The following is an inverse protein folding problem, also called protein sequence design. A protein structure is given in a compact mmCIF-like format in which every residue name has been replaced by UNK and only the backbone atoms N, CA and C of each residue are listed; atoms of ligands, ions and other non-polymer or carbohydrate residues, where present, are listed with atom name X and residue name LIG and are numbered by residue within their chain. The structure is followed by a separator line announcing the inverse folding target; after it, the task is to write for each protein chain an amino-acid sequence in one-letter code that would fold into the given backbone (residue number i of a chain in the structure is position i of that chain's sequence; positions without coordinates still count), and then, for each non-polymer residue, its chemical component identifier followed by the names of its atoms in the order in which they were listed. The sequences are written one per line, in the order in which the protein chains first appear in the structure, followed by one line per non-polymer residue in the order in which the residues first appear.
data_IF_722033231047
#
_entry.id   IF_722033231047
#
_cell.length_a   1.000
_cell.length_b   1.000
_cell.length_c   1.000
_cell.angle_alpha   90.00
_cell.angle_beta   90.00
_cell.angle_gamma   90.00
#
_symmetry.space_group_name_H-M   'P 1'
#
loop_
_entity.id
_entity.type
_entity.pdbx_description
1 polymer ?
#
# COMPACT_ATOMS: atom_id res chain seq x y z
N UNK A 1 -3.29 -10.95 -0.16
CA UNK A 1 -2.66 -11.68 1.07
C UNK A 1 -1.55 -12.27 0.14
N UNK A 2 -1.32 -12.30 0.74
CA UNK A 2 0.74 -13.35 0.23
C UNK A 2 -0.02 -15.28 0.74
N UNK A 3 0.16 -15.49 -0.91
CA UNK A 3 0.00 -17.10 -0.62
C UNK A 3 0.60 -18.01 0.72
N UNK A 4 1.60 -17.47 0.75
CA UNK A 4 2.23 -18.68 1.86
C UNK A 4 1.73 -18.18 3.14
N UNK A 5 1.71 -17.07 3.51
CA UNK A 5 0.42 -16.60 4.74
C UNK A 5 -0.74 -17.33 4.92
N UNK A 6 -1.60 -17.32 3.53
CA UNK A 6 -3.00 -17.99 3.89
C UNK A 6 -2.73 -19.82 3.46
N UNK A 7 -1.46 -20.10 3.33
CA UNK A 7 -1.05 -21.44 3.15
C UNK A 7 -1.12 -22.21 4.73
N UNK A 8 0.13 -20.98 5.50
CA UNK A 8 0.37 -21.03 7.22
C UNK A 8 -0.82 -21.43 7.74
N UNK A 9 -1.73 -20.16 7.58
CA UNK A 9 -2.71 -20.26 8.34
C UNK A 9 -4.04 -21.49 8.22
N UNK A 10 -3.91 -21.84 6.83
CA UNK A 10 -5.00 -22.78 6.77
C UNK A 10 -4.45 -24.21 7.32
N UNK A 11 -3.27 -24.30 7.24
CA UNK A 11 -2.17 -25.59 7.88
C UNK A 11 -2.31 -25.61 9.64
N UNK A 12 -2.39 -24.53 9.97
CA UNK A 12 -2.48 -24.02 11.33
C UNK A 12 -3.95 -24.59 11.55
N UNK A 13 -5.14 -24.07 11.02
CA UNK A 13 -6.54 -24.36 11.01
C UNK A 13 -7.02 -26.03 10.86
N UNK A 14 -6.33 -26.41 10.12
CA UNK A 14 -6.61 -27.57 9.38
C UNK A 14 -6.18 -28.68 10.88
N UNK A 15 -4.31 -28.13 11.51
CA UNK A 15 -4.23 -29.22 12.55
C UNK A 15 -4.94 -29.46 14.04
N UNK A 16 -4.93 -28.03 14.27
CA UNK A 16 -6.14 -27.60 15.22
C UNK A 16 -7.57 -28.66 15.19
N UNK A 17 -8.27 -28.24 14.09
CA UNK A 17 -9.59 -28.96 13.55
C UNK A 17 -9.41 -30.46 13.80
N UNK A 18 -8.18 -31.22 13.39
CA UNK A 18 -8.03 -32.68 13.54
C UNK A 18 -7.52 -32.63 14.89
N UNK A 19 -6.88 -31.96 15.57
CA UNK A 19 -6.50 -32.39 17.08
C UNK A 19 -7.63 -32.57 17.59
N UNK A 20 -8.68 -31.27 17.63
CA UNK A 20 -9.65 -31.19 17.98
C UNK A 20 -10.83 -32.31 18.19
N UNK A 21 -10.52 -33.26 16.84
CA UNK A 21 -11.39 -34.13 16.53
C UNK A 21 -10.96 -35.31 17.12
N UNK A 22 -9.81 -35.26 17.06
CA UNK A 22 -8.96 -36.70 17.91
C UNK A 22 -9.27 -37.03 19.82
N UNK A 23 -8.96 -35.42 20.01
CA UNK A 23 -9.10 -35.35 21.69
C UNK A 23 -10.80 -35.87 21.88
N UNK A 24 -11.90 -35.51 21.31
CA UNK A 24 -13.55 -35.93 21.09
C UNK A 24 -13.47 -37.61 20.95
N UNK A 25 -12.50 -38.02 20.05
CA UNK A 25 -12.56 -39.37 20.23
C UNK A 25 -11.91 -40.52 21.37
N UNK A 26 -10.77 -39.83 21.92
CA UNK A 26 -10.36 -40.13 22.89
C UNK A 26 -11.07 -40.15 23.78
N UNK A 27 -12.29 -39.01 24.49
CA UNK A 27 -12.86 -38.76 25.48
C UNK A 27 -14.19 -39.67 25.23
N UNK A 28 -14.58 -40.35 24.13
CA UNK A 28 -15.53 -40.82 24.07
C UNK A 28 -15.43 -42.37 24.08
N UNK A 29 -14.32 -43.01 24.49
CA UNK A 29 -13.88 -44.26 24.67
C UNK A 29 -14.20 -45.26 26.34
N UNK A 30 -14.47 -46.10 26.36
CA UNK A 30 -15.23 -46.39 27.56
C UNK A 30 -14.47 -47.37 28.74
N UNK A 31 -12.99 -47.00 28.38
CA UNK A 31 -12.49 -47.84 29.23
C UNK A 31 -11.92 -47.47 29.91
N UNK A 32 -11.13 -46.75 31.48
CA UNK A 32 -10.50 -45.78 31.68
C UNK A 32 -9.31 -46.84 32.26
N UNK A 33 -8.60 -47.10 31.32
CA UNK A 33 -7.15 -47.31 31.08
C UNK A 33 -5.96 -46.32 31.99
N UNK A 34 -5.44 -47.35 32.77
CA UNK A 34 -3.80 -46.09 32.84
C UNK A 34 -3.49 -45.81 31.97
N UNK A 35 -3.18 -46.21 30.61
CA UNK A 35 -2.52 -46.49 29.11
C UNK A 35 -2.98 -45.37 28.54
N UNK A 36 -4.76 -45.25 28.85
CA UNK A 36 -5.65 -43.80 28.42
C UNK A 36 -5.20 -42.59 28.77
N UNK A 37 -5.19 -42.37 30.05
CA UNK A 37 -4.84 -41.24 30.57
C UNK A 37 -3.05 -40.64 30.05
N UNK A 38 -2.36 -41.59 30.14
CA UNK A 38 -0.96 -41.33 29.54
C UNK A 38 -0.54 -40.89 27.96
N UNK A 39 -1.87 -41.52 27.80
CA UNK A 39 -1.89 -40.94 25.78
C UNK A 39 -2.69 -39.76 25.88
N UNK A 40 -3.84 -39.32 26.98
CA UNK A 40 -4.09 -37.99 26.55
C UNK A 40 -3.27 -37.12 26.95
N UNK A 41 -2.04 -37.27 27.68
CA UNK A 41 -1.25 -36.45 28.30
C UNK A 41 -0.02 -36.20 27.32
N UNK A 42 0.44 -37.38 27.26
CA UNK A 42 1.55 -37.14 25.40
C UNK A 42 0.29 -36.07 24.67
N UNK A 43 -0.46 -36.67 24.04
CA UNK A 43 -1.41 -35.87 22.86
C UNK A 43 -1.62 -34.46 22.93
N UNK A 44 -1.81 -33.98 24.47
CA UNK A 44 -2.10 -32.70 24.48
C UNK A 44 -0.52 -31.67 24.81
N UNK A 45 0.39 -32.52 25.26
CA UNK A 45 2.08 -32.44 25.25
C UNK A 45 2.30 -31.97 23.39
N UNK A 46 2.16 -32.70 22.75
CA UNK A 46 2.56 -32.80 21.46
C UNK A 46 1.68 -31.87 20.54
N UNK A 47 0.20 -31.60 20.81
CA UNK A 47 -0.64 -30.47 20.13
C UNK A 47 -0.07 -29.34 20.49
N UNK A 48 0.58 -29.02 22.25
CA UNK A 48 1.07 -27.33 22.47
C UNK A 48 2.74 -27.39 21.56
N UNK A 49 3.01 -28.66 22.11
CA UNK A 49 4.40 -28.43 20.51
C UNK A 49 4.41 -27.70 19.67
N UNK A 50 2.98 -28.35 18.91
CA UNK A 50 3.42 -28.50 17.27
C UNK A 50 2.68 -26.89 17.33
N UNK A 51 1.50 -26.62 17.94
CA UNK A 51 1.07 -25.58 18.04
C UNK A 51 2.22 -24.50 18.25
N UNK A 52 3.17 -24.11 19.20
CA UNK A 52 4.01 -23.65 19.32
C UNK A 52 5.14 -23.38 18.28
N UNK A 53 5.83 -24.72 17.72
CA UNK A 53 6.02 -24.88 16.65
C UNK A 53 5.94 -24.22 15.46
N UNK A 54 4.18 -24.27 15.16
CA UNK A 54 3.91 -23.25 14.17
C UNK A 54 3.85 -21.92 14.02
N UNK A 55 3.85 -21.57 15.47
CA UNK A 55 3.48 -20.30 15.62
C UNK A 55 5.17 -19.45 15.83
N UNK A 56 6.30 -20.16 16.35
CA UNK A 56 6.89 -19.61 15.85
C UNK A 56 7.66 -19.50 14.88
N UNK A 57 6.98 -20.16 13.45
CA UNK A 57 7.58 -20.57 12.50
C UNK A 57 7.01 -19.10 11.36
N UNK A 58 5.74 -19.08 11.90
CA UNK A 58 4.86 -18.05 11.27
C UNK A 58 5.47 -16.73 11.44
N UNK A 59 5.73 -16.42 13.14
CA UNK A 59 6.55 -15.33 13.35
C UNK A 59 7.94 -15.22 12.75
N UNK A 60 8.76 -16.12 12.62
CA UNK A 60 9.56 -16.48 11.50
C UNK A 60 9.83 -15.60 10.04
N UNK A 61 8.50 -16.44 9.30
CA UNK A 61 8.15 -15.74 8.31
C UNK A 61 7.50 -14.44 8.35
N UNK A 62 6.91 -13.88 9.04
CA UNK A 62 7.27 -12.24 9.00
C UNK A 62 8.06 -11.37 9.24
N UNK A 63 8.99 -12.12 10.03
CA UNK A 63 10.37 -11.07 10.10
C UNK A 63 11.28 -11.19 8.76
N UNK A 64 11.06 -12.39 8.31
CA UNK A 64 12.10 -12.41 7.24
C UNK A 64 11.08 -11.63 5.71
N UNK A 65 9.64 -11.22 5.74
CA UNK A 65 9.23 -10.95 4.93
C UNK A 65 9.50 -9.35 4.81
N UNK A 66 9.30 -8.98 6.54
CA UNK A 66 9.53 -7.73 6.79
C UNK A 66 11.05 -7.10 6.51
N UNK A 67 12.44 -8.01 6.57
CA UNK A 67 13.62 -7.71 6.50
C UNK A 67 13.73 -7.84 5.19
N UNK A 68 13.08 -8.34 3.96
CA UNK A 68 13.23 -8.27 2.94
C UNK A 68 12.18 -6.94 2.24
N UNK A 69 11.26 -6.76 2.96
CA UNK A 69 10.81 -5.26 2.31
C UNK A 69 11.38 -4.20 2.68
N UNK A 70 12.33 -3.94 3.66
CA UNK A 70 13.05 -2.58 4.65
C UNK A 70 14.03 -3.29 3.30
N UNK A 71 14.98 -4.15 3.25
CA UNK A 71 16.08 -3.93 2.35
C UNK A 71 16.19 -3.57 0.96
N UNK A 72 14.65 -4.11 0.23
CA UNK A 72 14.21 -4.16 -1.55
C UNK A 72 14.01 -1.88 -1.09
N UNK A 73 12.73 -1.84 -0.16
CA UNK A 73 12.96 -0.18 0.14
C UNK A 73 14.43 0.82 0.18
N UNK A 74 15.27 0.24 0.56
CA UNK A 74 16.16 0.55 1.12
C UNK A 74 17.36 1.05 -0.19
N UNK A 75 17.11 -0.43 -1.37
CA UNK A 75 17.83 -0.71 -2.31
C UNK A 75 17.22 0.64 -3.63
N UNK A 76 15.98 0.90 -3.33
CA UNK A 76 14.87 1.33 -4.07
C UNK A 76 14.93 3.10 -3.60
N UNK A 77 15.48 3.38 -2.62
CA UNK A 77 15.56 5.00 -1.57
C UNK A 77 16.09 6.29 -2.81
N UNK A 78 16.75 5.65 -3.88
CA UNK A 78 17.37 6.88 -5.36
C UNK A 78 16.44 6.30 -6.34
N UNK A 79 15.06 6.08 -6.52
CA UNK A 79 14.20 5.71 -7.00
C UNK A 79 13.22 6.31 -7.53
N UNK A 80 12.88 7.09 -8.08
CA UNK A 80 11.88 7.62 -8.40
C UNK A 80 10.94 7.46 -9.85
N UNK A 81 9.58 7.40 -10.27
CA UNK A 81 8.93 7.13 -11.41
C UNK A 81 8.29 8.41 -11.53
N UNK A 82 8.35 8.88 -13.48
CA UNK A 82 8.02 9.96 -13.95
C UNK A 82 6.99 9.67 -14.30
N UNK A 83 5.85 9.91 -15.10
CA UNK A 83 4.25 9.57 -15.47
C UNK A 83 4.24 10.90 -16.50
N UNK A 84 3.84 10.54 -17.48
CA UNK A 84 3.07 11.28 -18.68
C UNK A 84 4.34 12.22 -19.35
N UNK A 85 5.74 11.43 -19.78
CA UNK A 85 6.54 12.14 -20.27
C UNK A 85 6.38 11.47 -21.85
N UNK A 86 6.33 12.19 -23.03
CA UNK A 86 5.86 11.35 -24.28
C UNK A 86 6.85 10.69 -24.77
N UNK A 87 6.69 9.62 -25.95
CA UNK A 87 7.49 8.58 -26.29
C UNK A 87 7.87 8.95 -27.59
N UNK A 88 9.59 8.96 -27.83
CA UNK A 88 10.29 9.01 -28.85
C UNK A 88 10.91 7.90 -29.77
N UNK A 89 10.88 7.24 -30.86
CA UNK A 89 11.68 6.18 -31.61
C UNK A 89 12.97 6.53 -31.40
N UNK A 90 14.62 6.11 -31.05
CA UNK A 90 14.82 6.27 -31.08
C UNK A 90 15.44 7.21 -29.32
N UNK A 91 14.63 7.28 -28.56
CA UNK A 91 15.03 8.52 -27.42
C UNK A 91 15.66 8.03 -26.37
N UNK A 92 17.14 9.25 -26.18
CA UNK A 92 17.98 8.90 -24.87
C UNK A 92 17.91 9.63 -24.25
N UNK A 93 17.01 8.60 -23.48
CA UNK A 93 16.03 8.69 -21.90
C UNK A 93 16.69 9.49 -21.33
N UNK A 94 18.14 9.33 -20.55
CA UNK A 94 19.03 10.41 -20.11
C UNK A 94 18.63 11.98 -20.50
N UNK A 95 18.72 12.38 -21.86
CA UNK A 95 18.57 13.71 -22.38
C UNK A 95 17.25 14.44 -22.29
N UNK A 96 16.37 13.00 -22.47
CA UNK A 96 15.03 13.78 -22.06
C UNK A 96 14.56 14.18 -20.77
N UNK A 97 15.06 13.27 -19.85
CA UNK A 97 14.93 13.39 -18.15
C UNK A 97 15.95 14.36 -18.15
N UNK A 98 17.12 14.91 -18.51
CA UNK A 98 17.56 16.09 -17.97
C UNK A 98 17.01 17.96 -18.53
N UNK A 99 16.25 17.34 -19.72
CA UNK A 99 15.79 18.58 -20.23
C UNK A 99 14.43 18.23 -19.34
N UNK A 100 13.74 17.46 -18.97
CA UNK A 100 12.63 17.49 -18.30
C UNK A 100 12.50 18.03 -16.78
N UNK A 101 13.41 17.88 -16.08
CA UNK A 101 14.01 18.28 -14.95
C UNK A 101 14.22 19.60 -14.91
N UNK A 102 15.17 20.19 -15.75
CA UNK A 102 15.51 20.86 -15.53
C UNK A 102 14.83 22.35 -16.06
N UNK A 103 13.57 22.24 -17.44
CA UNK A 103 12.24 22.92 -17.26
C UNK A 103 11.41 22.69 -16.44
N UNK A 104 10.37 21.79 -16.00
CA UNK A 104 9.99 21.82 -15.54
C UNK A 104 10.15 21.79 -13.77
N UNK A 105 11.23 21.32 -12.98
CA UNK A 105 11.52 21.49 -11.68
C UNK A 105 12.48 22.51 -11.42
N UNK A 106 12.93 23.54 -12.10
CA UNK A 106 13.92 24.42 -12.58
C UNK A 106 15.00 23.94 -11.64
N UNK A 107 15.43 23.25 -12.09
CA UNK A 107 16.79 22.76 -11.37
C UNK A 107 17.68 22.38 -13.01
N UNK A 108 18.25 23.36 -12.95
CA UNK A 108 18.97 23.89 -14.56
C UNK A 108 20.38 23.20 -14.08
N UNK A 109 21.18 22.83 -13.38
CA UNK A 109 22.53 22.47 -12.88
C UNK A 109 22.17 20.19 -12.82
N UNK A 110 21.05 20.26 -13.39
CA UNK A 110 20.54 18.62 -13.16
C UNK A 110 21.40 18.32 -14.64
N UNK A 111 22.04 17.21 -14.63
CA UNK A 111 22.73 16.23 -15.64
C UNK A 111 22.97 15.10 -15.97
N UNK A 112 23.04 14.07 -17.39
CA UNK A 112 23.22 12.92 -17.24
C UNK A 112 23.95 12.51 -16.22
N UNK A 113 25.14 13.10 -15.47
CA UNK A 113 25.88 12.49 -14.49
C UNK A 113 25.43 12.23 -13.46
N UNK A 114 24.04 13.19 -13.22
CA UNK A 114 23.44 12.87 -11.69
C UNK A 114 22.40 11.27 -11.53
N UNK A 115 22.10 11.27 -13.12
CA UNK A 115 21.39 9.84 -13.47
C UNK A 115 22.36 8.23 -13.31
N UNK A 116 22.13 7.43 -12.58
CA UNK A 116 22.65 6.49 -12.70
C UNK A 116 22.25 5.28 -13.62
N UNK A 117 21.06 5.10 -13.79
CA UNK A 117 20.09 4.13 -14.33
C UNK A 117 18.93 4.89 -14.89
N UNK A 118 18.29 4.93 -16.31
CA UNK A 118 17.22 4.72 -16.30
C UNK A 118 16.19 3.85 -17.51
N UNK A 119 14.91 3.94 -17.15
CA UNK A 119 14.62 3.09 -18.61
C UNK A 119 12.87 2.91 -18.51
N UNK A 120 11.96 3.17 -19.56
CA UNK A 120 10.92 2.92 -19.79
C UNK A 120 10.88 1.67 -18.87
N UNK A 121 9.73 1.67 -18.16
CA UNK A 121 8.66 0.39 -17.63
C UNK A 121 8.20 -0.04 -18.60
N UNK A 122 8.39 -1.43 -18.47
CA UNK A 122 7.42 -2.25 -19.62
C UNK A 122 6.00 -2.07 -18.99
N UNK A 123 5.65 -1.73 -19.12
CA UNK A 123 3.53 -2.01 -19.46
C UNK A 123 3.55 -2.26 -20.80
N UNK A 124 2.67 -3.37 -19.92
CA UNK A 124 1.50 -3.79 -21.47
C UNK A 124 0.82 -2.91 -22.28
N UNK A 125 0.97 -2.23 -22.93
CA UNK A 125 0.26 -0.97 -23.61
C UNK A 125 -1.15 -1.25 -24.08
N UNK A 126 -2.02 -1.67 -23.14
CA UNK A 126 -3.22 -1.49 -23.63
C UNK A 126 -4.57 -0.04 -23.45
N UNK A 127 -3.53 0.82 -23.80
CA UNK A 127 -4.63 2.23 -23.36
C UNK A 127 -3.13 3.53 -23.90
N UNK A 128 -3.29 3.76 -25.03
CA UNK A 128 -3.14 5.38 -25.28
C UNK A 128 -1.90 6.01 -24.74
N UNK A 129 -1.25 5.32 -23.69
CA UNK A 129 -0.62 6.11 -22.86
C UNK A 129 0.90 6.11 -22.88
N UNK A 130 2.15 7.02 -22.65
CA UNK A 130 3.46 6.92 -22.78
C UNK A 130 3.80 6.19 -21.41
N UNK A 131 4.59 5.27 -21.56
CA UNK A 131 4.95 4.46 -20.43
C UNK A 131 5.60 5.44 -19.35
N UNK A 132 6.07 4.54 -18.05
CA UNK A 132 6.29 5.66 -17.50
C UNK A 132 7.92 5.35 -17.55
N UNK A 133 9.09 6.29 -17.08
CA UNK A 133 10.44 6.30 -16.85
C UNK A 133 10.46 5.89 -15.18
N UNK A 134 11.37 5.40 -15.28
CA UNK A 134 12.08 4.87 -13.80
C UNK A 134 13.68 5.20 -14.11
N UNK A 135 14.19 5.88 -12.90
CA UNK A 135 14.81 6.67 -12.55
C UNK A 135 15.67 6.38 -11.16
N UNK A 136 17.00 5.73 -11.44
CA UNK A 136 17.93 5.94 -10.38
C UNK A 136 18.57 6.92 -10.24
N UNK A 137 18.90 7.78 -9.40
CA UNK A 137 19.85 9.15 -8.64
C UNK A 137 21.02 8.15 -8.43
N UNK A 138 21.79 8.94 -8.48
CA UNK A 138 23.48 8.49 -8.36
C UNK A 138 23.87 8.80 -6.51
N UNK A 139 22.82 10.35 -6.12
CA UNK A 139 22.70 10.45 -4.63
C UNK A 139 21.31 10.48 -4.85
N UNK A 140 21.57 10.43 -2.97
CA UNK A 140 20.02 10.41 -2.38
C UNK A 140 19.22 11.97 -2.48
N UNK A 141 20.28 12.90 -2.30
CA UNK A 141 20.13 14.33 -2.10
C UNK A 141 19.55 14.94 -2.90
N UNK A 142 19.85 13.69 -4.28
CA UNK A 142 19.54 14.55 -5.63
C UNK A 142 17.93 14.22 -5.43
N UNK A 143 17.55 12.72 -5.57
CA UNK A 143 16.75 12.31 -5.74
C UNK A 143 15.45 13.05 -4.74
N UNK A 144 16.07 13.60 -3.52
CA UNK A 144 15.41 14.35 -2.58
C UNK A 144 14.64 16.03 -3.55
N UNK A 145 15.76 16.19 -3.59
CA UNK A 145 15.27 17.67 -4.27
C UNK A 145 14.45 17.85 -5.30
N UNK A 146 14.58 16.46 -6.38
CA UNK A 146 13.59 16.10 -7.56
C UNK A 146 12.30 16.25 -6.63
N UNK A 147 12.22 14.84 -5.55
CA UNK A 147 10.56 14.69 -4.79
C UNK A 147 10.63 16.41 -4.39
N UNK A 148 10.96 16.90 -3.62
CA UNK A 148 10.24 18.03 -3.86
C UNK A 148 10.13 18.95 -4.08
N UNK A 149 10.56 19.09 -5.68
CA UNK A 149 10.08 20.23 -6.59
C UNK A 149 9.08 19.57 -7.12
N UNK A 150 8.18 18.36 -6.86
CA UNK A 150 7.30 17.96 -7.84
C UNK A 150 6.37 18.70 -7.86
N UNK A 151 6.07 19.51 -6.66
CA UNK A 151 4.20 20.63 -6.83
C UNK A 151 4.99 21.48 -8.08
N UNK A 152 5.50 22.04 -8.87
CA UNK A 152 5.52 22.52 -9.99
C UNK A 152 5.24 22.05 -10.89
N UNK A 153 4.70 20.52 -11.03
CA UNK A 153 4.17 19.81 -12.10
C UNK A 153 2.76 19.94 -12.21
N UNK A 154 2.39 20.66 -10.96
CA UNK A 154 0.67 20.65 -10.38
C UNK A 154 -0.11 21.66 -11.79
N UNK A 155 -1.16 20.68 -12.70
CA UNK A 155 -1.84 21.26 -14.08
C UNK A 155 -0.66 21.18 -15.17
N UNK A 156 0.59 20.70 -15.19
CA UNK A 156 1.38 20.48 -16.66
C UNK A 156 0.94 18.76 -16.70
N UNK A 157 0.02 18.02 -16.18
CA UNK A 157 -0.22 17.03 -16.54
C UNK A 157 1.22 15.84 -16.34
N UNK A 158 2.23 16.06 -15.64
CA UNK A 158 3.10 15.07 -15.44
C UNK A 158 2.93 15.00 -13.57
N UNK A 159 3.10 13.47 -13.49
CA UNK A 159 3.01 13.03 -12.33
C UNK A 159 4.43 12.10 -12.11
N UNK A 160 4.85 12.24 -10.65
CA UNK A 160 5.86 12.22 -9.77
C UNK A 160 5.74 11.58 -8.47
N UNK A 161 6.40 9.67 -8.47
CA UNK A 161 5.72 9.03 -7.69
C UNK A 161 7.10 8.09 -7.32
N UNK A 162 6.87 7.64 -5.92
CA UNK A 162 8.09 6.79 -5.81
C UNK A 162 7.74 5.23 -5.98
N UNK A 163 9.41 5.10 -6.31
CA UNK A 163 9.41 3.50 -6.49
C UNK A 163 8.67 2.46 -5.61
N UNK A 164 7.72 2.21 -5.18
CA UNK A 164 7.53 1.59 -3.63
C UNK A 164 7.76 0.24 -4.13
N UNK A 165 7.78 -0.44 -2.91
CA UNK A 165 7.67 -2.35 -3.05
C UNK A 165 6.51 -2.80 -2.95
N UNK A 166 5.78 -4.05 -3.59
CA UNK A 166 4.30 -4.24 -3.89
C UNK A 166 3.77 -4.02 -2.48
N UNK A 167 4.28 -5.06 -1.91
CA UNK A 167 3.40 -4.34 -0.37
C UNK A 167 3.17 -3.29 0.17
N UNK A 168 3.95 -2.20 0.08
CA UNK A 168 3.72 -0.77 0.21
C UNK A 168 3.06 0.20 -0.39
N UNK A 169 3.02 -0.50 -1.90
CA UNK A 169 1.75 -0.31 -2.86
C UNK A 169 0.39 -0.29 -2.37
N UNK A 170 0.50 -1.72 -2.17
CA UNK A 170 -0.94 -2.25 -2.09
C UNK A 170 -1.47 -1.61 -0.89
N UNK A 171 -0.56 -1.36 0.35
CA UNK A 171 -0.73 -0.40 1.37
C UNK A 171 -1.54 0.84 0.87
N UNK A 172 -0.53 1.33 0.18
CA UNK A 172 -0.67 2.68 -0.29
C UNK A 172 -1.78 2.87 -1.32
N UNK A 173 -2.45 1.62 -1.66
CA UNK A 173 -3.75 1.96 -2.92
C UNK A 173 -4.46 1.75 -1.70
N UNK A 174 -4.58 0.70 -0.87
CA UNK A 174 -5.45 0.40 0.37
C UNK A 174 -6.18 1.81 1.21
N UNK A 175 -4.71 2.39 1.95
CA UNK A 175 -5.21 3.86 2.20
C UNK A 175 -5.56 4.62 1.63
N UNK A 176 -5.41 5.00 0.35
CA UNK A 176 -5.38 5.82 -0.39
C UNK A 176 -7.59 5.93 -1.10
N UNK A 177 -8.12 4.46 -0.92
CA UNK A 177 -9.62 4.23 -0.73
C UNK A 177 -10.26 4.47 -0.11
N UNK A 178 -9.87 3.79 1.62
CA UNK A 178 -10.35 4.47 2.62
C UNK A 178 -10.59 5.53 3.02
N UNK A 179 -9.21 6.81 2.88
CA UNK A 179 -8.91 7.66 3.67
C UNK A 179 -8.88 8.64 2.79
N UNK A 180 -9.13 8.40 1.24
CA UNK A 180 -9.07 10.09 0.38
C UNK A 180 -7.36 9.77 0.28
N UNK A 181 -7.83 10.67 -1.52
CA UNK A 181 -6.25 10.55 -1.49
C UNK A 181 -5.36 11.92 -1.08
N UNK A 182 -6.17 12.74 -0.51
CA UNK A 182 -5.54 14.40 0.09
C UNK A 182 -5.04 13.88 1.33
N UNK A 183 -5.11 12.96 1.89
CA UNK A 183 -5.20 12.43 3.82
C UNK A 183 -3.48 11.67 3.09
N UNK A 184 -3.53 11.20 2.20
CA UNK A 184 -2.79 10.14 2.33
C UNK A 184 -1.11 9.88 1.59
N UNK A 185 -0.13 10.22 1.64
CA UNK A 185 1.01 10.48 0.92
C UNK A 185 2.02 9.69 1.04
N UNK A 186 2.95 9.84 0.30
CA UNK A 186 4.13 8.96 0.86
C UNK A 186 5.80 9.66 0.70
N UNK A 187 6.01 9.58 1.75
CA UNK A 187 8.13 9.74 2.01
C UNK A 187 9.16 9.08 2.02
N UNK A 188 9.91 8.42 1.61
CA UNK A 188 10.92 7.61 1.66
C UNK A 188 10.86 6.09 1.60
N UNK A 189 9.63 5.63 1.22
CA UNK A 189 9.32 4.52 1.08
C UNK A 189 8.02 3.97 1.88
N UNK A 190 7.98 5.12 2.65
CA UNK A 190 7.04 4.96 3.92
C UNK A 190 5.77 5.12 3.72
N UNK A 191 4.35 4.68 4.11
CA UNK A 191 3.30 5.17 3.43
C UNK A 191 2.92 5.57 5.22
N UNK A 192 2.37 7.08 5.08
CA UNK A 192 1.40 7.92 5.68
C UNK A 192 -0.18 8.58 5.66
N UNK A 193 -0.65 8.58 6.70
CA UNK A 193 -2.02 8.95 6.57
C UNK A 193 -2.23 9.48 7.57
N UNK A 194 -3.02 11.17 7.43
CA UNK A 194 -3.67 12.07 8.15
C UNK A 194 -4.85 11.63 9.02
N UNK A 195 -4.84 11.22 10.46
CA UNK A 195 -5.90 10.63 11.09
C UNK A 195 -6.79 11.66 10.99
N UNK A 196 -8.04 11.66 11.90
CA UNK A 196 -9.07 12.50 11.75
C UNK A 196 -8.48 13.58 12.89
N UNK A 197 -7.90 12.84 14.21
CA UNK A 197 -7.02 13.86 14.98
C UNK A 197 -6.39 14.88 14.39
N UNK A 198 -5.78 14.97 13.31
CA UNK A 198 -4.89 15.83 12.80
C UNK A 198 -3.36 15.44 12.62
N UNK A 199 -3.30 14.43 13.38
CA UNK A 199 -2.27 13.31 13.44
C UNK A 199 -1.56 12.90 12.06
N UNK A 200 -0.24 12.55 12.18
CA UNK A 200 0.12 11.92 10.93
C UNK A 200 0.84 10.13 11.53
N UNK A 201 -0.26 9.79 10.99
CA UNK A 201 -0.04 7.81 11.11
C UNK A 201 1.02 7.33 10.10
N UNK A 202 2.01 6.67 10.45
CA UNK A 202 2.97 6.04 9.71
C UNK A 202 2.34 4.63 9.60
N UNK A 203 2.04 3.95 8.32
CA UNK A 203 1.37 2.55 8.10
C UNK A 203 2.23 2.08 7.28
N UNK A 204 2.51 0.30 7.68
CA UNK A 204 3.35 -0.44 7.49
C UNK A 204 2.69 -2.02 6.98
N UNK A 205 1.71 -1.82 7.73
CA UNK A 205 0.51 -3.02 7.79
C UNK A 205 -0.85 -2.71 7.71
N UNK A 206 -0.99 -3.99 6.98
CA UNK A 206 -2.84 -3.75 7.02
C UNK A 206 -3.62 -3.70 8.21
N UNK A 207 -2.85 -4.40 8.96
CA UNK A 207 -3.63 -4.15 10.58
C UNK A 207 -3.29 -2.22 11.11
N UNK A 208 -2.11 -1.86 10.78
CA UNK A 208 -2.55 -0.71 10.97
C UNK A 208 -3.69 0.44 10.66
N UNK A 209 -3.41 -0.02 8.92
CA UNK A 209 -5.05 0.75 8.10
C UNK A 209 -5.87 0.37 9.22
N UNK A 210 -6.09 -0.97 9.64
CA UNK A 210 -7.77 -1.11 10.35
C UNK A 210 -7.78 -0.39 11.55
N UNK A 211 -6.86 -0.36 12.12
CA UNK A 211 -6.74 0.04 13.47
C UNK A 211 -6.97 1.50 13.44
N UNK A 212 -6.75 2.39 12.50
CA UNK A 212 -6.72 3.69 12.28
C UNK A 212 -8.24 4.25 11.60
N UNK A 213 -8.91 3.24 10.76
CA UNK A 213 -10.57 3.32 10.37
C UNK A 213 -11.58 2.85 11.27
N UNK A 214 -11.34 2.10 12.67
CA UNK A 214 -12.01 1.78 13.43
C UNK A 214 -11.81 3.64 14.41
N UNK A 215 -10.86 3.79 14.51
CA UNK A 215 -10.78 5.42 15.37
C UNK A 215 -11.23 6.25 14.85
N UNK A 216 -11.47 6.55 13.53
CA UNK A 216 -12.08 7.46 12.64
C UNK A 216 -13.64 6.81 12.81
N UNK A 217 -14.21 5.50 12.92
CA UNK A 217 -15.22 5.45 13.01
C UNK A 217 -16.15 5.73 14.22
N UNK A 218 -15.39 5.52 15.70
CA UNK A 218 -15.44 6.16 16.97
C UNK A 218 -15.67 7.47 17.23
N UNK A 219 -14.98 7.98 16.40
CA UNK A 219 -14.97 9.46 16.33
C UNK A 219 -15.93 10.37 15.66
N UNK A 220 -16.90 9.89 15.49
CA UNK A 220 -17.84 10.52 14.90
C UNK A 220 -19.02 11.12 15.99
N UNK A 221 -19.05 11.84 16.59
CA UNK A 221 -20.12 12.20 17.52
C UNK A 221 -20.99 12.13 16.74
N UNK A 222 -22.31 11.71 17.25
CA UNK A 222 -24.08 11.38 17.44
C UNK A 222 -24.44 12.77 17.17
N UNK A 223 -24.65 13.69 16.04
CA UNK A 223 -25.07 14.91 15.47
C UNK A 223 -26.36 14.48 15.67
N UNK A 224 -27.59 14.76 16.15
CA UNK A 224 -28.89 15.15 15.93
C UNK A 224 -29.41 15.32 14.79
N UNK A 225 -29.93 13.57 14.61
CA UNK A 225 -30.79 13.37 13.13
C UNK A 225 -32.03 14.60 13.75
N UNK A 226 -32.45 15.68 13.34
CA UNK A 226 -33.23 16.84 13.43
C UNK A 226 -33.10 17.93 13.70
N UNK A 227 -34.25 18.65 12.15
CA UNK A 227 -33.80 19.69 11.44
C UNK A 227 -33.01 19.91 10.45
N UNK A 228 -33.30 19.51 9.05
CA UNK A 228 -33.98 20.41 7.88
C UNK A 228 -35.19 19.82 6.84
N UNK A 229 -36.20 20.35 7.34
CA UNK A 229 -37.25 20.51 6.40
C UNK A 229 -36.78 21.15 5.09
N UNK A 230 -37.16 20.44 4.18
CA UNK A 230 -37.74 21.24 2.56
C UNK A 230 -37.23 22.72 2.01
N UNK A 231 -36.80 23.23 1.76
CA UNK A 231 -36.90 23.74 0.72
C UNK A 231 -36.48 23.26 -0.81
N UNK A 232 -37.17 23.29 -1.43
CA UNK A 232 -37.09 22.60 -2.85
C UNK A 232 -37.09 24.06 -3.79
N UNK A 233 -35.77 23.80 -4.90
CA UNK A 233 -35.38 25.32 -5.71
C UNK A 233 -36.91 25.32 -6.64
N UNK A 234 -36.98 26.59 -6.85
CA UNK A 234 -37.94 27.12 -7.93
C UNK A 234 -37.11 26.99 -9.58
N UNK A 235 -37.75 25.92 -10.22
CA UNK A 235 -37.67 25.85 -11.54
C UNK A 235 -37.85 27.83 -12.11
N UNK A 236 -36.80 28.25 -12.70
CA UNK A 236 -37.17 29.79 -13.91
C UNK A 236 -37.22 29.15 -14.96
N UNK A 237 -38.33 29.14 -15.78
CA UNK A 237 -38.11 29.09 -17.01
C UNK A 237 -37.75 29.84 -18.22
N UNK A 238 -37.22 29.30 -19.21
CA UNK A 238 -36.64 30.42 -19.97
C UNK A 238 -37.83 31.02 -20.52
N UNK A 239 -37.43 32.27 -21.45
CA UNK A 239 -37.74 32.84 -22.27
C UNK A 239 -36.99 33.48 -23.33
N UNK A 240 -36.73 32.87 -24.48
CA UNK A 240 -36.89 33.21 -25.88
C UNK A 240 -37.74 34.81 -26.48
N UNK A 241 -37.06 35.18 -27.07
CA UNK A 241 -37.37 36.49 -27.67
C UNK A 241 -35.92 36.66 -29.14
N UNK A 242 -36.16 36.34 -30.13
CA UNK A 242 -37.33 36.81 -31.64
C UNK A 242 -36.57 37.62 -31.83
N UNK A 243 -36.17 37.76 -33.21
CA UNK A 243 -34.97 38.64 -34.49
C UNK A 243 -35.88 39.64 -34.58
N UNK A 244 -35.39 40.30 -35.58
CA UNK A 244 -35.86 41.45 -36.93
C UNK A 244 -35.34 43.07 -35.59
N UNK A 245 -34.82 43.98 -36.48
CA UNK A 245 -34.02 44.19 -37.74
C UNK A 245 -32.21 44.68 -37.82
#
# INVERSE_FOLDING_TARGET
MNPLESSLAEMSELFNARMAKFEAQLNKSPEPSTTSSSLALEFSSFRAFITEALNNLQQQVEMLARMQDNTETRSRRKMLIIHGVAETKGEQIEQVLSNFIGSHLALAEFSSADIRRCHRMNRLSTSEGSRPILIKFQTYEMRSQVWFSKTKLKGTGFTISEFLTKARHDIFMAARSRFGMKKVWTKDGCVYILGADGIKHRVVTHRDLNHLQKNTSEAVPEVDAHKRAVTKPAVVKAKRAAARK
#
